data_IF_513338346267
#
_entry.id   IF_513338346267
#
_cell.length_a   1.000
_cell.length_b   1.000
_cell.length_c   1.000
_cell.angle_alpha   90.00
_cell.angle_beta   90.00
_cell.angle_gamma   90.00
#
_symmetry.space_group_name_H-M   'P 1'
#
loop_
_entity.id
_entity.type
_entity.pdbx_description
1 polymer ?
#
# COMPACT_ATOMS: atom_id res chain seq x y z
N UNK A 1 -30.20 -26.81 3.23
CA UNK A 1 -28.68 -25.96 2.78
C UNK A 1 -28.17 -24.88 3.21
N UNK A 2 -27.15 -25.04 4.11
CA UNK A 2 -26.67 -23.79 5.09
C UNK A 2 -26.02 -22.68 4.50
N UNK A 3 -26.99 -21.37 4.68
CA UNK A 3 -26.25 -20.43 4.63
C UNK A 3 -24.69 -20.00 5.29
N UNK A 4 -24.60 -20.83 6.26
CA UNK A 4 -23.77 -20.15 7.08
C UNK A 4 -22.32 -20.70 6.65
N UNK A 5 -22.13 -21.77 5.74
CA UNK A 5 -21.23 -22.13 4.90
C UNK A 5 -20.24 -21.21 3.98
N UNK A 6 -21.49 -20.68 3.34
CA UNK A 6 -20.80 -19.77 2.03
C UNK A 6 -20.57 -18.10 2.38
N UNK A 7 -20.25 -17.68 3.82
CA UNK A 7 -20.25 -16.67 4.41
C UNK A 7 -18.94 -16.76 4.89
N UNK A 8 -18.13 -17.77 5.72
CA UNK A 8 -17.22 -18.52 6.02
C UNK A 8 -16.11 -18.50 5.09
N UNK A 9 -16.37 -19.10 3.94
CA UNK A 9 -16.02 -19.37 2.76
C UNK A 9 -15.39 -18.31 1.71
N UNK A 10 -16.17 -17.20 1.47
CA UNK A 10 -15.43 -16.03 1.05
C UNK A 10 -14.95 -14.99 1.57
N UNK A 11 -15.01 -15.46 3.44
CA UNK A 11 -14.34 -14.46 4.31
C UNK A 11 -12.57 -15.22 4.22
N UNK A 12 -12.55 -16.58 4.41
CA UNK A 12 -11.30 -16.89 4.41
C UNK A 12 -10.11 -16.64 3.10
N UNK A 13 -11.78 -17.07 1.85
CA UNK A 13 -10.77 -16.73 0.74
C UNK A 13 -10.04 -15.09 0.30
N UNK A 14 -10.74 -14.07 0.72
CA UNK A 14 -10.30 -12.76 0.50
C UNK A 14 -9.47 -12.31 1.58
N UNK A 15 -9.22 -12.66 2.44
CA UNK A 15 -7.87 -12.52 3.51
C UNK A 15 -7.01 -12.92 3.32
N UNK A 16 -7.13 -14.39 2.71
CA UNK A 16 -6.10 -15.18 2.12
C UNK A 16 -5.47 -13.87 0.99
N UNK A 17 -5.92 -13.50 0.22
CA UNK A 17 -5.30 -13.09 -1.16
C UNK A 17 -4.69 -11.57 -0.43
N UNK A 18 -5.41 -10.89 0.42
CA UNK A 18 -4.77 -9.48 1.50
C UNK A 18 -3.43 -10.04 1.78
N UNK A 19 -3.54 -11.45 2.27
CA UNK A 19 -2.34 -11.83 3.46
C UNK A 19 -1.16 -12.10 2.31
N UNK A 20 -1.42 -12.97 0.79
CA UNK A 20 -0.49 -13.09 -0.14
C UNK A 20 -0.23 -11.42 -0.67
N UNK A 21 -0.77 -10.63 -0.79
CA UNK A 21 -0.01 -9.36 -1.72
C UNK A 21 0.80 -8.56 -0.27
N UNK A 22 0.49 -8.53 1.08
CA UNK A 22 1.66 -8.43 2.08
C UNK A 22 2.66 -8.85 2.08
N UNK A 23 2.37 -10.01 1.55
CA UNK A 23 4.16 -11.11 1.54
C UNK A 23 4.57 -10.53 0.14
N UNK A 24 3.62 -10.26 -0.46
CA UNK A 24 4.35 -10.09 -1.38
C UNK A 24 5.07 -8.60 -2.02
N UNK A 25 4.51 -7.35 -1.27
CA UNK A 25 5.10 -6.38 -1.17
C UNK A 25 6.48 -6.50 0.25
N UNK A 26 5.99 -6.60 1.40
CA UNK A 26 7.18 -6.92 1.70
C UNK A 26 8.23 -7.58 1.37
N UNK A 27 8.07 -8.72 0.65
CA UNK A 27 9.64 -9.23 0.27
C UNK A 27 10.09 -8.73 -0.83
N UNK A 28 9.03 -7.94 -2.21
CA UNK A 28 9.83 -6.86 -2.50
C UNK A 28 10.50 -5.67 -2.53
N UNK A 29 9.88 -5.03 -0.87
CA UNK A 29 10.43 -4.11 -0.64
C UNK A 29 11.68 -4.62 0.09
N UNK A 30 11.72 -5.48 1.14
CA UNK A 30 12.97 -5.97 1.40
C UNK A 30 14.07 -6.72 0.77
N UNK A 31 13.74 -7.00 -0.57
CA UNK A 31 14.78 -7.26 -1.62
C UNK A 31 15.03 -6.15 -2.35
N UNK A 32 14.51 -5.32 -2.64
CA UNK A 32 15.34 -4.22 -2.89
C UNK A 32 16.27 -3.16 -1.80
N UNK A 33 15.49 -2.99 -0.89
CA UNK A 33 16.06 -2.55 0.27
C UNK A 33 17.45 -2.76 0.76
N UNK A 34 17.92 -4.52 0.78
CA UNK A 34 18.71 -5.21 0.82
C UNK A 34 20.16 -4.86 0.10
N UNK A 35 19.21 -4.78 -1.70
CA UNK A 35 20.27 -4.85 -2.60
C UNK A 35 20.81 -2.93 -2.47
N UNK A 36 20.49 -2.18 -1.85
CA UNK A 36 20.85 -0.67 -1.77
C UNK A 36 21.71 -0.91 -0.05
N UNK A 37 21.85 -2.30 0.53
CA UNK A 37 22.68 -2.30 1.99
C UNK A 37 22.28 -1.29 3.07
N UNK A 38 20.64 -0.89 2.91
CA UNK A 38 19.88 0.08 3.78
C UNK A 38 19.46 -0.75 4.95
N UNK A 39 19.28 -1.96 4.96
CA UNK A 39 18.82 -2.91 6.12
C UNK A 39 19.73 -4.51 6.72
N UNK A 40 19.41 -4.35 8.00
CA UNK A 40 20.34 -5.93 8.15
C UNK A 40 19.67 -7.31 8.17
N UNK A 41 20.15 -7.75 8.44
CA UNK A 41 19.14 -9.31 8.87
C UNK A 41 18.17 -8.80 10.10
N UNK A 42 18.76 -8.61 11.31
CA UNK A 42 18.28 -8.27 12.42
C UNK A 42 17.07 -7.30 11.96
N UNK A 43 17.21 -6.19 11.03
CA UNK A 43 15.88 -5.50 11.04
C UNK A 43 15.09 -5.93 9.95
N UNK A 44 15.31 -6.93 8.91
CA UNK A 44 14.58 -7.33 8.50
C UNK A 44 13.65 -8.17 9.04
N UNK A 45 14.23 -9.50 10.40
CA UNK A 45 13.33 -10.28 11.13
C UNK A 45 12.23 -9.16 11.87
N UNK A 46 12.68 -8.06 12.34
CA UNK A 46 12.04 -7.12 13.25
C UNK A 46 10.70 -6.82 12.22
N UNK A 47 11.41 -5.98 11.06
CA UNK A 47 10.17 -5.57 9.99
C UNK A 47 9.15 -7.24 10.04
N UNK A 48 9.47 -7.68 9.81
CA UNK A 48 8.62 -9.08 9.50
C UNK A 48 8.10 -9.49 10.16
N UNK A 49 8.52 -9.09 11.69
CA UNK A 49 7.13 -9.57 13.03
C UNK A 49 6.27 -8.17 13.14
N UNK A 50 7.01 -6.99 12.44
CA UNK A 50 5.65 -5.72 12.94
C UNK A 50 4.83 -5.91 11.80
N UNK A 51 5.39 -6.09 10.57
CA UNK A 51 4.75 -5.97 9.21
C UNK A 51 3.29 -6.80 8.86
N UNK A 52 3.83 -8.42 9.21
CA UNK A 52 3.17 -9.59 8.63
C UNK A 52 2.87 -10.68 9.48
N UNK A 53 3.52 -10.28 10.91
CA UNK A 53 2.99 -11.30 12.12
C UNK A 53 1.62 -10.09 13.10
N UNK A 54 1.47 -9.07 12.58
CA UNK A 54 0.24 -7.87 13.52
C UNK A 54 -1.06 -8.35 12.36
N UNK A 55 -1.68 -8.51 13.03
CA UNK A 55 -3.10 -8.79 12.60
C UNK A 55 -3.86 -7.93 11.34
N UNK A 56 -4.39 -8.04 10.43
CA UNK A 56 -4.91 -7.34 9.42
C UNK A 56 -5.59 -5.89 10.07
N UNK A 57 -6.26 -6.34 11.03
CA UNK A 57 -7.39 -5.15 11.86
C UNK A 57 -6.31 -4.46 12.31
N UNK A 58 -5.29 -4.67 13.14
CA UNK A 58 -4.37 -3.61 13.86
C UNK A 58 -3.61 -2.30 12.80
N UNK A 59 -3.76 -2.77 11.35
CA UNK A 59 -3.68 -1.98 10.51
C UNK A 59 -1.73 -1.74 10.69
N UNK A 60 -1.06 -2.28 9.56
CA UNK A 60 0.27 -2.22 9.81
C UNK A 60 0.90 -1.06 9.48
N UNK A 61 1.84 -0.30 9.91
CA UNK A 61 2.29 0.55 9.65
C UNK A 61 3.27 0.75 8.24
N UNK A 62 3.43 1.60 7.64
CA UNK A 62 4.24 1.56 6.30
C UNK A 62 5.80 1.08 6.37
N UNK A 63 6.04 0.05 6.04
CA UNK A 63 7.45 -0.46 6.12
C UNK A 63 8.76 0.61 6.14
N UNK A 64 8.40 1.61 5.35
CA UNK A 64 9.49 3.00 5.32
C UNK A 64 9.45 3.37 6.55
N UNK A 65 8.42 3.42 7.18
CA UNK A 65 8.11 4.43 8.76
C UNK A 65 8.59 3.45 9.61
N UNK A 66 8.29 1.73 9.42
CA UNK A 66 8.58 1.17 10.21
C UNK A 66 10.42 1.10 10.50
N UNK A 67 10.95 0.76 9.18
CA UNK A 67 12.36 1.02 9.27
C UNK A 67 12.89 2.25 9.58
N UNK A 68 12.61 3.46 8.95
CA UNK A 68 13.01 4.78 10.16
C UNK A 68 12.82 5.31 11.07
N UNK A 69 11.88 4.30 11.65
CA UNK A 69 11.60 4.92 13.14
C UNK A 69 12.62 3.59 14.15
N UNK A 70 12.72 2.59 13.45
CA UNK A 70 13.57 1.27 13.68
C UNK A 70 14.99 1.61 13.54
N UNK A 71 15.31 2.51 12.73
CA UNK A 71 17.19 3.55 13.07
C UNK A 71 17.12 4.53 13.31
N UNK A 72 16.00 4.50 14.05
CA UNK A 72 16.43 5.43 15.89
C UNK A 72 16.14 6.87 15.25
N UNK A 73 15.13 7.02 14.11
CA UNK A 73 14.99 8.16 13.63
C UNK A 73 13.70 9.01 14.48
N UNK A 74 14.30 10.36 14.90
CA UNK A 74 13.12 11.28 15.79
C UNK A 74 11.76 11.30 14.44
N UNK A 75 10.54 11.79 15.61
CA UNK A 75 9.72 12.21 14.35
C UNK A 75 10.03 13.15 14.12
N UNK A 76 10.55 14.27 14.37
CA UNK A 76 10.72 15.34 13.97
C UNK A 76 11.35 15.67 12.45
N UNK A 77 12.42 14.57 12.36
CA UNK A 77 13.00 13.84 10.84
C UNK A 77 12.01 12.71 10.65
N UNK A 78 11.28 12.03 10.86
CA UNK A 78 10.44 11.51 10.01
C UNK A 78 10.29 11.32 8.76
N UNK A 79 9.67 12.43 8.03
CA UNK A 79 9.58 12.88 6.88
C UNK A 79 10.58 12.39 5.96
N UNK A 80 11.80 13.38 6.75
CA UNK A 80 12.78 13.04 5.96
C UNK A 80 13.78 12.28 5.40
N UNK A 81 13.41 11.80 6.38
CA UNK A 81 13.98 10.04 6.43
C UNK A 81 13.43 8.85 5.56
N UNK A 82 11.75 9.12 5.49
CA UNK A 82 10.83 8.42 4.92
C UNK A 82 11.17 8.60 2.91
N UNK A 83 11.14 9.95 2.76
CA UNK A 83 11.38 10.82 1.49
C UNK A 83 12.83 10.00 1.25
N UNK A 84 14.02 10.28 1.97
CA UNK A 84 15.24 9.84 1.55
C UNK A 84 14.92 7.98 0.99
N UNK A 85 14.44 7.28 2.18
CA UNK A 85 14.08 5.59 1.71
C UNK A 85 13.42 5.57 0.29
N UNK A 86 12.01 6.36 0.38
CA UNK A 86 11.34 6.37 -0.80
C UNK A 86 12.14 6.51 -2.05
N UNK A 87 12.92 7.71 -1.97
CA UNK A 87 13.27 8.16 -3.14
C UNK A 87 14.45 7.46 -3.88
N UNK A 88 14.99 6.61 -2.41
CA UNK A 88 16.35 5.81 -2.66
C UNK A 88 15.51 4.32 -3.40
N UNK A 89 14.88 3.69 -2.68
CA UNK A 89 13.97 2.58 -3.31
C UNK A 89 13.38 2.71 -4.61
N UNK A 90 12.71 3.86 -5.24
CA UNK A 90 12.10 4.16 -6.30
C UNK A 90 13.54 4.23 -7.78
N UNK A 91 14.62 4.75 -7.32
CA UNK A 91 15.88 4.37 -8.06
C UNK A 91 16.08 3.42 -8.46
N UNK A 92 15.58 2.22 -7.87
CA UNK A 92 16.30 0.40 -7.88
C UNK A 92 14.97 0.01 -8.72
N UNK A 93 13.93 0.62 -9.05
CA UNK A 93 12.39 0.36 -9.35
C UNK A 93 12.66 0.73 -11.06
N UNK A 94 12.36 -0.11 -11.78
CA UNK A 94 12.14 0.54 -13.19
C UNK A 94 10.82 1.09 -13.18
N UNK A 95 10.68 2.02 -14.21
CA UNK A 95 9.58 2.73 -14.09
C UNK A 95 8.89 3.04 -12.39
N UNK A 96 9.62 3.63 -11.73
CA UNK A 96 9.40 3.94 -10.19
C UNK A 96 7.97 4.74 -10.30
N UNK A 97 7.08 4.51 -9.62
CA UNK A 97 6.32 6.04 -9.67
C UNK A 97 6.67 7.13 -9.25
N UNK A 98 6.10 8.60 -9.93
CA UNK A 98 6.68 9.70 -9.83
C UNK A 98 6.25 10.31 -8.56
N UNK A 99 6.80 11.04 -7.85
CA UNK A 99 6.45 11.79 -6.42
C UNK A 99 5.40 13.01 -7.15
N UNK A 100 4.26 12.98 -6.11
CA UNK A 100 3.50 14.04 -6.12
C UNK A 100 3.32 14.62 -4.58
N UNK A 101 3.49 16.25 -4.91
CA UNK A 101 3.63 16.78 -3.79
C UNK A 101 1.97 17.27 -3.54
N UNK A 102 1.15 17.24 -4.17
CA UNK A 102 -0.29 17.95 -3.89
C UNK A 102 -1.21 16.39 -3.34
N UNK A 103 -1.56 15.41 -3.17
CA UNK A 103 -2.11 14.42 -3.34
C UNK A 103 -2.94 14.49 -1.91
N UNK A 104 -2.30 15.09 -0.70
CA UNK A 104 -3.03 15.10 0.60
C UNK A 104 -4.44 16.64 0.41
N UNK A 105 -4.77 16.81 -0.88
CA UNK A 105 -5.50 17.95 -1.21
C UNK A 105 -7.06 16.99 -1.99
N UNK A 106 -6.66 15.75 -2.88
CA UNK A 106 -7.74 14.65 -2.83
C UNK A 106 -8.68 14.01 -1.98
N UNK A 107 -9.79 14.50 -2.96
CA UNK A 107 -10.74 13.87 -2.00
C UNK A 107 -11.31 11.94 -1.96
N UNK A 108 -11.12 11.39 -0.79
CA UNK A 108 -11.51 9.58 -1.03
C UNK A 108 -12.48 9.32 -2.20
N UNK A 109 -11.91 8.35 -2.93
CA UNK A 109 -13.20 8.26 -4.13
C UNK A 109 -14.06 7.24 -3.49
N UNK A 110 -15.07 7.97 -2.35
CA UNK A 110 -15.50 6.85 -1.59
C UNK A 110 -16.64 5.53 -2.41
N UNK A 111 -17.51 6.46 -3.75
CA UNK A 111 -18.03 5.68 -4.47
C UNK A 111 -17.42 4.41 -4.95
N UNK A 112 -16.26 4.31 -5.32
CA UNK A 112 -15.22 3.26 -5.67
C UNK A 112 -14.92 2.80 -4.90
N UNK A 113 -14.33 2.83 -3.63
CA UNK A 113 -14.31 1.90 -2.55
C UNK A 113 -15.22 1.37 -2.20
N UNK A 114 -17.16 1.84 -2.12
CA UNK A 114 -18.44 0.95 -1.64
C UNK A 114 -18.24 -0.19 -3.30
N UNK A 115 -17.77 0.46 -4.41
CA UNK A 115 -18.08 -0.81 -5.41
C UNK A 115 -17.02 -1.52 -5.44
N UNK A 116 -15.97 -1.46 -4.83
CA UNK A 116 -14.87 -2.35 -4.53
C UNK A 116 -14.51 -2.56 -3.38
N UNK A 117 -14.94 -2.97 -2.39
CA UNK A 117 -14.41 -3.33 -1.07
C UNK A 117 -13.12 -3.72 -1.02
N UNK A 118 -12.97 -4.96 -1.62
CA UNK A 118 -11.26 -5.93 -1.89
C UNK A 118 -10.32 -4.80 -1.96
N UNK A 119 -10.64 -3.58 -2.46
CA UNK A 119 -9.37 -2.40 -3.34
C UNK A 119 -9.49 -1.67 -2.21
N UNK A 120 -10.53 -1.35 -1.20
CA UNK A 120 -10.58 -0.60 0.01
C UNK A 120 -9.21 -1.27 1.20
N UNK A 121 -9.53 -2.44 1.22
CA UNK A 121 -9.38 -3.37 2.03
C UNK A 121 -7.73 -3.97 1.99
N UNK A 122 -7.32 -3.38 1.08
CA UNK A 122 -5.91 -3.94 0.07
C UNK A 122 -5.30 -2.83 0.60
N UNK A 123 -5.83 -1.72 -0.35
CA UNK A 123 -5.23 -0.19 -0.12
C UNK A 123 -5.13 0.38 1.50
N UNK A 124 -6.03 0.08 2.21
CA UNK A 124 -5.61 -0.38 3.77
C UNK A 124 -4.73 -0.55 4.22
N UNK A 125 -4.45 -1.81 4.13
CA UNK A 125 -3.28 -2.32 4.43
C UNK A 125 -2.19 -2.47 3.83
N UNK A 126 -1.80 -2.35 2.80
CA UNK A 126 -0.40 -1.21 1.55
C UNK A 126 0.10 -0.24 2.37
N UNK A 127 -1.22 0.09 2.84
CA UNK A 127 -1.34 2.11 3.50
C UNK A 127 -0.87 2.57 1.65
N UNK A 128 -1.46 2.37 0.73
CA UNK A 128 -1.38 2.67 -0.98
C UNK A 128 -3.06 3.27 -1.23
N UNK A 129 -3.27 4.25 -0.46
CA UNK A 129 -4.54 4.97 -1.30
C UNK A 129 -4.81 5.09 -2.50
N UNK A 130 -5.92 4.80 -2.84
CA UNK A 130 -6.18 4.96 -4.41
C UNK A 130 -6.69 6.90 -4.12
N UNK A 131 -6.12 7.49 -4.83
CA UNK A 131 -5.81 8.87 -5.18
C UNK A 131 -6.83 9.79 -5.54
N UNK A 132 -7.36 8.53 -7.00
CA UNK A 132 -8.66 9.55 -7.72
C UNK A 132 -9.16 8.21 -8.19
N UNK A 133 -10.42 8.47 -9.04
CA UNK A 133 -11.34 7.22 -9.56
C UNK A 133 -12.24 8.30 -10.25
N UNK A 134 -12.29 8.12 -11.67
CA UNK A 134 -12.98 8.16 -12.54
C UNK A 134 -13.76 7.63 -13.31
N UNK A 135 -15.11 6.56 -12.55
CA UNK A 135 -15.39 5.75 -12.43
C UNK A 135 -14.82 4.33 -12.80
N UNK A 136 -14.76 3.40 -13.58
CA UNK A 136 -13.93 2.69 -13.56
C UNK A 136 -12.78 2.70 -15.18
N UNK A 137 -12.88 3.82 -15.67
CA UNK A 137 -12.02 4.30 -16.30
C UNK A 137 -10.55 5.24 -15.79
N UNK A 138 -10.44 6.10 -15.33
CA UNK A 138 -8.98 5.94 -14.83
C UNK A 138 -8.96 6.17 -13.38
N UNK A 139 -8.06 5.71 -13.04
CA UNK A 139 -7.57 5.36 -11.87
C UNK A 139 -6.12 5.76 -11.05
N UNK A 140 -6.17 6.12 -10.03
CA UNK A 140 -4.58 6.28 -9.45
C UNK A 140 -4.65 6.29 -7.87
N UNK A 141 -3.31 5.69 -7.69
CA UNK A 141 -3.26 4.62 -6.18
C UNK A 141 -1.51 5.85 -5.80
N UNK A 142 -1.38 5.63 -4.51
CA UNK A 142 -0.42 6.33 -3.92
C UNK A 142 0.32 5.79 -2.84
N UNK A 143 1.84 5.57 -2.38
CA UNK A 143 1.97 5.46 -1.15
C UNK A 143 3.01 6.02 -1.43
N UNK A 144 4.03 5.82 0.13
CA UNK A 144 5.46 5.88 0.57
C UNK A 144 6.37 5.29 -0.40
N UNK A 145 6.05 3.77 -0.18
CA UNK A 145 6.74 2.49 -0.86
C UNK A 145 6.27 2.36 -2.11
N UNK A 146 7.31 3.12 -2.88
CA UNK A 146 6.78 2.56 -5.02
C UNK A 146 6.14 1.48 -5.31
N UNK A 147 6.99 0.11 -4.27
CA UNK A 147 6.56 -1.08 -4.42
C UNK A 147 4.69 -1.61 -3.90
N UNK A 148 4.51 -0.36 -3.32
CA UNK A 148 3.18 -1.14 -2.59
C UNK A 148 2.22 -0.09 -3.99
N UNK A 149 2.75 1.15 -4.17
CA UNK A 149 1.85 1.74 -5.46
C UNK A 149 1.67 1.07 -6.69
N UNK A 150 3.01 0.06 -7.24
CA UNK A 150 2.71 -0.77 -8.07
C UNK A 150 1.96 -1.69 -8.28
N UNK A 151 1.68 -2.27 -6.76
CA UNK A 151 1.37 -3.80 -6.40
C UNK A 151 0.11 -3.17 -6.28
N UNK A 152 -0.20 -2.56 -5.49
CA UNK A 152 -1.51 -1.55 -5.62
C UNK A 152 -2.46 -1.56 -7.43
N UNK A 153 -1.64 -0.87 -8.12
CA UNK A 153 -2.40 -1.05 -9.31
C UNK A 153 -2.12 -1.51 -9.97
N UNK A 154 -1.89 -2.99 -10.22
CA UNK A 154 -1.59 -4.18 -10.33
C UNK A 154 -2.96 -5.01 -9.78
N UNK A 155 -2.94 -4.68 -9.07
CA UNK A 155 -4.21 -5.33 -8.27
C UNK A 155 -5.54 -4.41 -8.61
N UNK A 156 -5.71 -3.37 -8.91
CA UNK A 156 -6.69 -2.60 -9.06
C UNK A 156 -7.08 -3.17 -10.57
N UNK A 157 -6.26 -3.13 -11.44
CA UNK A 157 -6.01 -3.12 -12.62
C UNK A 157 -6.81 -5.12 -12.68
N UNK A 158 -6.32 -5.73 -12.24
CA UNK A 158 -6.70 -7.41 -12.41
C UNK A 158 -8.68 -7.38 -11.61
N UNK A 159 -8.40 -6.49 -10.49
CA UNK A 159 -10.41 -6.21 -9.96
C UNK A 159 -11.06 -6.11 -10.71
N UNK A 160 -10.74 -4.75 -11.43
CA UNK A 160 -11.83 -3.77 -12.22
C UNK A 160 -12.09 -4.70 -13.71
N UNK A 161 -11.01 -4.90 -14.17
CA UNK A 161 -11.25 -6.22 -15.17
C UNK A 161 -12.05 -7.42 -15.28
N UNK A 162 -11.87 -8.09 -14.06
CA UNK A 162 -12.79 -9.06 -13.97
C UNK A 162 -14.07 -8.65 -13.82
N UNK A 163 -14.41 -8.00 -13.09
CA UNK A 163 -15.72 -7.43 -12.85
C UNK A 163 -16.18 -6.80 -14.29
N UNK A 164 -15.66 -6.07 -14.76
CA UNK A 164 -16.37 -5.30 -15.98
C UNK A 164 -15.93 -5.87 -17.88
N UNK A 165 -14.91 -6.45 -17.40
CA UNK A 165 -13.89 -6.88 -18.75
C UNK A 165 -13.00 -5.23 -19.23
N UNK A 166 -13.31 -4.41 -18.68
CA UNK A 166 -12.33 -3.26 -19.57
C UNK A 166 -11.66 -3.32 -18.46
N UNK A 167 -10.77 -2.61 -19.68
CA UNK A 167 -9.02 -2.58 -18.83
C UNK A 167 -8.91 -1.09 -18.45
N UNK A 168 -8.63 -0.06 -16.77
CA UNK A 168 -8.67 0.88 -16.22
C UNK A 168 -7.57 1.39 -17.06
N UNK A 169 -7.14 2.70 -16.97
CA UNK A 169 -5.93 3.83 -17.37
C UNK A 169 -5.79 2.95 -15.86
N UNK A 170 -4.95 2.56 -15.24
CA UNK A 170 -4.38 2.72 -13.83
C UNK A 170 -2.73 3.34 -13.44
N UNK A 171 -2.96 4.37 -12.74
CA UNK A 171 -1.88 4.65 -12.45
C UNK A 171 -1.34 4.91 -11.11
N UNK A 172 0.71 4.66 -10.90
CA UNK A 172 0.86 4.71 -9.68
C UNK A 172 1.62 5.92 -9.45
N UNK A 173 1.74 6.26 -8.21
CA UNK A 173 2.33 7.39 -7.96
C UNK A 173 3.01 7.23 -6.30
N UNK A 174 4.08 8.12 -6.01
CA UNK A 174 4.45 8.22 -4.46
C UNK A 174 4.03 9.20 -4.12
N UNK A 175 4.12 9.42 -2.43
CA UNK A 175 3.97 10.59 -1.82
C UNK A 175 4.82 10.80 -0.93
N UNK A 176 4.89 12.31 -0.78
CA UNK A 176 5.51 12.41 1.04
C UNK A 176 4.24 12.51 2.05
N UNK A 177 5.61 12.16 3.64
CA UNK A 177 5.32 11.57 4.54
C UNK A 177 4.07 12.47 5.25
N UNK A 178 3.57 13.53 5.17
CA UNK A 178 2.50 14.72 5.07
C UNK A 178 1.28 14.46 4.46
N UNK A 179 1.70 14.20 3.04
CA UNK A 179 0.11 14.01 2.44
C UNK A 179 -0.13 12.26 2.46
N UNK A 180 1.08 11.81 2.40
CA UNK A 180 0.49 9.84 2.91
C UNK A 180 -0.07 9.86 4.40
N UNK A 181 0.51 10.73 5.46
CA UNK A 181 -0.26 10.71 6.70
C UNK A 181 -1.93 10.75 6.48
N UNK A 182 -1.95 12.45 6.31
CA UNK A 182 -3.36 12.80 5.87
C UNK A 182 -4.08 11.91 5.25
N UNK A 183 -4.00 11.66 3.66
CA UNK A 183 -4.29 10.01 3.27
C UNK A 183 -4.96 9.61 3.73
N UNK A 184 -4.33 8.85 4.41
CA UNK A 184 -4.34 7.46 5.04
C UNK A 184 -5.38 7.59 6.30
N UNK A 185 -5.63 8.92 7.30
CA UNK A 185 -6.06 9.18 8.14
C UNK A 185 -7.58 9.63 7.42
N UNK A 186 -7.77 10.19 6.25
CA UNK A 186 -8.38 10.47 5.91
C UNK A 186 -9.31 9.35 5.09
N UNK A 187 -8.82 8.66 4.58
CA UNK A 187 -9.64 7.47 3.87
C UNK A 187 -10.19 6.32 4.67
N UNK A 188 -9.16 6.06 5.80
CA UNK A 188 -9.34 4.78 6.68
C UNK A 188 -9.40 4.98 8.15
N UNK A 189 -9.52 6.28 8.30
CA UNK A 189 -9.42 6.64 10.14
C UNK A 189 -8.43 6.35 10.65
N UNK A 190 -6.87 6.21 9.88
CA UNK A 190 -6.06 5.69 10.75
C UNK A 190 -5.15 6.52 11.36
#
# INVERSE_FOLDING_TARGET
MSVSSMFTARDHSHSAEIEQWREVCFNRTIDALRQAGWVTEEEIRKLRERFLLVPLEDHPEDLLVLLARMQGTEEERLGIEVARLSHGLASLIPGAPPLIPFAGKLMAPSSFYEAYTQVYDLSRVLRSPVIYAEDTDAIGTASLNPVASLLMADYIMGVVNKRFAIRPFVTSARLDYESWAFLTRKHFGL
#
